data_IF_398144217034
#
_entry.id   IF_398144217034
#
_cell.length_a   1.000
_cell.length_b   1.000
_cell.length_c   1.000
_cell.angle_alpha   90.00
_cell.angle_beta   90.00
_cell.angle_gamma   90.00
#
_symmetry.space_group_name_H-M   'P 1'
#
loop_
_entity.id
_entity.type
_entity.pdbx_description
1 polymer ?
#
# COMPACT_ATOMS: atom_id res chain seq x y z
N UNK A 1 -1.97 1.68 -33.05
CA UNK A 1 -0.99 1.19 -31.18
C UNK A 1 -2.60 1.57 -30.88
N UNK A 2 -3.04 0.31 -30.11
CA UNK A 2 -3.87 1.20 -29.01
C UNK A 2 -4.43 2.07 -27.98
N UNK A 3 -5.00 2.76 -27.61
CA UNK A 3 -4.04 3.87 -26.95
C UNK A 3 -3.98 2.97 -25.55
N UNK A 4 -2.69 4.00 -24.73
CA UNK A 4 -2.32 3.63 -23.43
C UNK A 4 -3.02 4.27 -22.60
N UNK A 5 -4.52 3.30 -21.81
CA UNK A 5 -4.94 4.07 -20.86
C UNK A 5 -4.21 4.25 -19.80
N UNK A 6 -3.21 4.83 -19.48
CA UNK A 6 -2.28 5.24 -18.26
C UNK A 6 -3.34 6.18 -17.28
N UNK A 7 -3.77 5.03 -15.90
CA UNK A 7 -4.31 5.81 -14.41
C UNK A 7 -2.98 6.41 -14.04
N UNK A 8 -3.09 7.39 -13.77
CA UNK A 8 -1.96 8.58 -13.13
C UNK A 8 -3.24 9.69 -12.72
N UNK A 9 -3.77 9.50 -11.96
CA UNK A 9 -4.66 10.70 -11.07
C UNK A 9 -4.08 10.73 -9.89
N UNK A 10 -3.33 9.66 -8.96
CA UNK A 10 -2.49 9.97 -7.82
C UNK A 10 -1.14 10.45 -7.62
N UNK A 11 -0.85 11.56 -7.43
CA UNK A 11 0.52 12.04 -6.70
C UNK A 11 1.00 12.17 -5.33
N UNK A 12 1.72 12.03 -5.33
CA UNK A 12 2.23 11.83 -3.47
C UNK A 12 3.45 13.15 -3.47
N UNK A 13 3.74 13.88 -2.35
CA UNK A 13 4.94 14.55 -2.64
C UNK A 13 5.55 14.11 -1.11
N UNK A 14 6.40 14.31 -0.91
CA UNK A 14 7.53 14.36 0.41
C UNK A 14 8.33 15.39 0.77
N UNK A 15 8.29 16.07 1.63
CA UNK A 15 9.08 17.90 2.15
C UNK A 15 9.72 17.42 3.16
N UNK A 16 10.63 17.92 3.51
CA UNK A 16 11.06 18.13 5.55
C UNK A 16 10.67 19.62 5.78
N UNK A 17 10.40 20.60 5.08
CA UNK A 17 9.97 21.91 5.28
C UNK A 17 8.55 22.01 5.10
N UNK A 18 8.01 22.60 5.98
CA UNK A 18 6.36 23.71 6.09
C UNK A 18 6.22 24.88 4.23
N UNK A 19 7.39 25.68 4.56
CA UNK A 19 7.19 26.72 3.20
C UNK A 19 7.55 25.74 1.87
N UNK A 20 8.49 24.65 1.68
CA UNK A 20 8.44 24.17 0.32
C UNK A 20 7.87 23.25 0.60
N UNK A 21 6.46 22.66 0.92
CA UNK A 21 5.43 22.33 0.63
C UNK A 21 4.21 23.09 -0.04
N UNK A 22 4.16 23.69 0.98
CA UNK A 22 3.25 24.77 0.86
C UNK A 22 3.45 25.86 -1.05
N UNK A 23 4.60 26.06 -1.02
CA UNK A 23 5.47 26.73 -2.93
C UNK A 23 4.93 25.52 -3.43
N UNK A 24 5.46 24.32 -2.94
CA UNK A 24 5.18 23.28 -4.51
C UNK A 24 4.13 23.15 -4.66
N UNK A 25 2.90 23.03 -3.79
CA UNK A 25 1.48 22.95 -3.74
C UNK A 25 0.41 23.71 -4.63
N UNK A 26 1.13 25.07 -4.10
CA UNK A 26 0.57 26.55 -5.42
C UNK A 26 1.33 26.23 -6.78
N UNK A 27 2.13 25.70 -7.23
CA UNK A 27 2.58 25.71 -8.29
C UNK A 27 2.34 24.25 -9.34
N UNK A 28 1.44 23.42 -8.40
CA UNK A 28 1.13 22.12 -8.93
C UNK A 28 -0.59 22.56 -9.21
N UNK A 29 -1.01 23.37 -8.23
CA UNK A 29 -2.30 23.86 -8.26
C UNK A 29 -2.63 24.69 -9.77
N UNK A 30 -1.55 25.78 -9.89
CA UNK A 30 -1.21 26.15 -11.13
C UNK A 30 -1.17 25.41 -12.56
N UNK A 31 -0.23 24.69 -12.27
CA UNK A 31 -0.04 23.35 -13.31
C UNK A 31 -1.09 22.50 -13.60
N UNK A 32 -2.01 22.40 -12.62
CA UNK A 32 -3.28 21.22 -12.96
C UNK A 32 -4.29 22.25 -13.44
N UNK A 33 -4.42 23.69 -12.94
CA UNK A 33 -5.16 24.37 -13.68
C UNK A 33 -5.12 25.04 -15.37
N UNK A 34 -3.75 24.70 -15.66
CA UNK A 34 -2.85 25.03 -16.96
C UNK A 34 -3.21 23.96 -17.93
N UNK A 35 -3.38 23.08 -17.25
CA UNK A 35 -3.87 21.57 -17.81
C UNK A 35 -5.20 21.55 -17.81
N UNK A 36 -6.11 22.09 -17.51
CA UNK A 36 -7.82 22.16 -17.60
C UNK A 36 -7.88 21.13 -16.57
N UNK A 37 -6.95 20.77 -15.26
CA UNK A 37 -7.19 19.73 -14.27
C UNK A 37 -7.47 20.59 -12.80
N UNK A 38 -8.11 20.09 -12.57
CA UNK A 38 -8.40 20.26 -10.33
C UNK A 38 -8.50 19.06 -9.88
N UNK A 39 -7.24 19.11 -8.71
CA UNK A 39 -7.34 18.73 -7.42
C UNK A 39 -8.59 18.36 -7.41
N UNK A 40 -8.80 17.29 -6.20
CA UNK A 40 -10.40 16.90 -5.74
C UNK A 40 -10.21 17.43 -4.12
N UNK A 41 -9.99 18.32 -3.36
CA UNK A 41 -9.35 18.50 -2.25
C UNK A 41 -9.66 17.60 -1.32
N UNK A 42 -11.78 16.64 -1.31
CA UNK A 42 -11.82 15.73 -0.77
C UNK A 42 -10.97 14.76 -0.64
N UNK A 43 -10.55 14.51 -1.71
CA UNK A 43 -9.51 12.93 -1.96
C UNK A 43 -8.38 12.95 -2.01
N UNK A 44 -7.73 14.39 -2.02
CA UNK A 44 -6.70 15.08 -1.41
C UNK A 44 -6.40 14.68 0.00
N UNK A 45 -5.17 14.18 0.44
CA UNK A 45 -4.69 13.99 1.80
C UNK A 45 -3.29 14.82 1.99
N UNK A 46 -2.88 15.38 3.18
CA UNK A 46 -2.30 15.79 3.99
C UNK A 46 -1.47 14.88 5.50
N UNK A 47 -0.09 15.18 5.62
CA UNK A 47 -0.12 14.46 6.70
C UNK A 47 1.60 15.39 7.15
N UNK A 48 1.46 16.12 8.50
CA UNK A 48 2.83 16.33 9.12
C UNK A 48 3.19 15.76 10.13
N UNK A 49 4.18 15.57 9.80
CA UNK A 49 5.08 15.10 11.38
C UNK A 49 6.79 15.91 11.62
N UNK A 50 6.16 15.69 12.93
CA UNK A 50 7.51 16.76 13.78
C UNK A 50 8.04 15.77 14.62
N UNK A 51 9.17 15.45 14.90
CA UNK A 51 10.01 14.92 15.82
C UNK A 51 9.48 13.10 15.92
N UNK A 52 8.81 12.52 14.98
CA UNK A 52 8.34 11.59 15.14
C UNK A 52 6.79 11.45 15.27
N UNK A 53 6.08 12.26 15.83
CA UNK A 53 4.61 12.79 16.20
C UNK A 53 4.01 13.61 15.20
N UNK A 54 2.95 13.32 15.11
CA UNK A 54 1.95 14.02 14.13
C UNK A 54 1.75 15.32 14.53
N UNK A 55 1.82 16.06 13.48
CA UNK A 55 1.63 17.75 14.24
C UNK A 55 0.89 18.15 13.33
N UNK A 56 -0.82 18.10 14.13
CA UNK A 56 -1.60 18.45 13.42
C UNK A 56 -2.23 20.20 13.57
N UNK A 57 -1.26 20.68 14.37
CA UNK A 57 -1.18 22.34 13.92
C UNK A 57 -0.63 22.53 12.52
N UNK A 58 -0.26 21.77 11.80
CA UNK A 58 0.31 21.98 10.72
C UNK A 58 -0.67 21.54 9.24
N UNK A 59 -1.40 22.36 8.41
CA UNK A 59 -2.35 22.36 8.02
C UNK A 59 -1.77 23.01 6.64
N UNK A 60 -2.19 21.79 5.12
CA UNK A 60 -1.81 22.38 4.17
C UNK A 60 -3.18 22.40 3.07
N UNK A 61 -3.47 23.93 2.23
CA UNK A 61 -4.29 23.48 1.64
C UNK A 61 -3.60 23.56 0.12
N UNK A 62 -4.91 22.66 -1.04
CA UNK A 62 -5.13 22.46 -2.26
C UNK A 62 -6.45 22.73 -2.86
N UNK A 63 -6.27 23.38 -3.87
CA UNK A 63 -7.53 23.85 -4.51
C UNK A 63 -8.33 24.48 -3.36
N UNK A 64 -7.48 25.90 -3.15
CA UNK A 64 -8.29 26.61 -1.93
C UNK A 64 -8.37 26.08 -0.50
N UNK A 65 -9.13 24.77 -0.53
CA UNK A 65 -9.68 24.23 0.38
C UNK A 65 -8.10 23.16 1.45
N UNK A 66 -8.88 23.54 2.97
CA UNK A 66 -7.42 23.16 3.79
C UNK A 66 -7.83 21.21 3.43
N UNK A 67 -6.37 20.82 3.43
CA UNK A 67 -6.13 19.08 3.63
C UNK A 67 -5.87 18.73 4.37
N UNK A 68 -6.21 17.43 5.57
CA UNK A 68 -5.73 17.07 6.85
C UNK A 68 -6.10 15.87 6.94
N UNK A 69 -5.51 15.04 7.27
CA UNK A 69 -5.74 13.45 7.80
C UNK A 69 -6.87 13.10 7.95
N UNK A 70 -7.71 12.53 7.08
CA UNK A 70 -8.90 12.31 7.08
C UNK A 70 -9.17 11.06 7.55
N UNK A 71 -8.47 10.28 8.08
CA UNK A 71 -8.58 9.04 9.18
C UNK A 71 -9.88 9.30 9.67
N UNK A 72 -11.17 8.38 10.09
CA UNK A 72 -12.03 8.91 10.49
C UNK A 72 -11.91 8.82 12.11
N UNK A 73 -11.23 9.76 12.72
CA UNK A 73 -11.15 9.20 13.91
C UNK A 73 -12.02 10.11 14.57
N UNK A 74 -13.14 10.08 15.70
CA UNK A 74 -14.11 11.20 16.38
C UNK A 74 -13.53 12.42 16.52
N UNK A 75 -12.34 13.13 16.63
CA UNK A 75 -11.28 14.12 16.34
C UNK A 75 -12.22 14.77 15.03
N UNK A 76 -11.76 13.78 13.93
CA UNK A 76 -11.67 14.57 12.56
C UNK A 76 -12.93 14.84 12.16
N UNK A 77 -13.91 13.37 12.91
CA UNK A 77 -15.59 13.44 12.34
C UNK A 77 -16.15 14.88 13.04
N UNK A 78 -15.71 15.43 14.47
CA UNK A 78 -16.28 16.17 14.94
C UNK A 78 -16.04 17.71 14.29
N UNK A 79 -14.43 18.03 13.86
CA UNK A 79 -13.90 18.79 12.60
C UNK A 79 -15.25 19.14 11.59
N UNK A 80 -15.41 17.75 11.07
CA UNK A 80 -16.02 17.40 10.14
C UNK A 80 -17.10 17.95 9.78
N UNK A 81 -17.93 18.24 11.24
CA UNK A 81 -19.31 18.13 11.91
C UNK A 81 -20.71 17.33 11.69
N UNK A 82 -19.77 15.94 11.52
CA UNK A 82 -20.47 14.76 11.42
C UNK A 82 -20.69 13.80 12.81
N UNK A 83 -20.01 14.20 13.75
CA UNK A 83 -20.16 13.92 15.11
C UNK A 83 -19.94 15.27 16.32
N UNK A 84 -20.24 15.15 17.20
CA UNK A 84 -20.45 15.92 18.56
C UNK A 84 -19.38 15.95 19.62
N UNK A 85 -18.82 14.58 19.59
CA UNK A 85 -17.65 14.54 20.62
C UNK A 85 -16.95 13.67 20.04
N UNK A 86 -15.62 14.45 20.47
CA UNK A 86 -14.60 13.70 19.84
C UNK A 86 -13.82 12.66 20.71
N UNK A 87 -14.57 11.75 22.05
CA UNK A 87 -14.21 11.04 22.70
C UNK A 87 -14.07 9.42 21.97
N UNK A 88 -13.20 9.00 22.44
CA UNK A 88 -12.80 7.47 22.05
C UNK A 88 -14.17 6.65 22.98
N UNK A 89 -14.54 5.50 22.40
CA UNK A 89 -16.30 5.28 22.78
C UNK A 89 -15.25 3.45 23.60
N UNK A 90 -13.91 3.49 23.61
CA UNK A 90 -13.04 2.88 24.50
C UNK A 90 -12.95 3.10 25.78
N UNK A 91 -11.85 4.17 26.14
CA UNK A 91 -11.32 4.69 26.95
C UNK A 91 -11.75 5.86 27.18
N UNK A 92 -12.55 6.67 26.63
CA UNK A 92 -13.51 7.81 27.01
C UNK A 92 -12.59 9.35 26.78
N UNK A 93 -11.57 9.22 26.32
CA UNK A 93 -10.51 10.08 25.89
C UNK A 93 -10.45 10.50 24.82
N UNK A 94 -9.76 11.80 24.22
CA UNK A 94 -9.89 12.75 22.73
C UNK A 94 -9.54 11.77 21.99
N UNK A 95 -10.05 11.23 20.97
CA UNK A 95 -9.67 10.44 19.99
C UNK A 95 -9.11 10.88 18.75
N UNK A 96 -7.98 11.32 18.54
CA UNK A 96 -7.26 11.68 17.85
C UNK A 96 -6.80 10.49 16.45
N UNK A 97 -5.89 10.92 15.52
CA UNK A 97 -5.74 9.85 14.61
C UNK A 97 -4.27 9.26 15.62
N UNK A 98 -3.63 9.40 16.19
CA UNK A 98 -2.97 8.72 17.28
C UNK A 98 -3.31 8.03 17.96
N UNK A 99 -4.22 8.52 19.06
CA UNK A 99 -4.97 7.42 19.89
C UNK A 99 -4.88 6.30 19.38
N UNK A 100 -6.11 6.30 17.87
CA UNK A 100 -6.62 5.29 17.50
C UNK A 100 -5.24 4.04 17.33
N UNK A 101 -4.33 4.56 16.49
CA UNK A 101 -3.23 4.04 15.54
C UNK A 101 -2.19 3.47 16.73
N UNK A 102 -2.11 3.82 17.74
CA UNK A 102 -0.53 3.43 18.76
C UNK A 102 -1.16 4.10 20.05
N UNK A 103 -1.99 5.02 20.47
CA UNK A 103 -1.88 5.61 21.82
C UNK A 103 -3.00 5.11 23.20
N UNK A 104 -4.46 4.45 22.12
CA UNK A 104 -5.07 4.08 23.49
C UNK A 104 -4.86 2.99 24.38
N UNK A 105 -5.31 3.82 25.46
CA UNK A 105 -4.55 2.96 26.91
C UNK A 105 -6.02 1.89 26.89
N UNK A 106 -6.86 1.20 26.58
CA UNK A 106 -7.72 0.06 26.77
C UNK A 106 -7.63 -0.35 25.66
N UNK A 107 -7.09 -0.16 24.64
CA UNK A 107 -6.65 -1.40 23.20
C UNK A 107 -5.73 -1.70 23.11
N UNK A 108 -4.49 -0.88 24.22
CA UNK A 108 -3.03 -1.36 24.38
C UNK A 108 -3.44 -2.31 25.97
N UNK A 109 -3.86 -1.86 26.92
CA UNK A 109 -3.91 -3.40 27.85
C UNK A 109 -4.90 -4.51 27.47
N UNK A 110 -5.27 -4.56 26.84
CA UNK A 110 -6.45 -5.54 26.15
C UNK A 110 -5.59 -5.97 24.77
N UNK A 111 -4.57 -5.71 24.32
CA UNK A 111 -3.66 -6.33 23.59
C UNK A 111 -4.34 -6.18 22.02
N UNK A 112 -5.07 -5.20 22.10
CA UNK A 112 -5.68 -5.31 20.58
C UNK A 112 -5.11 -4.65 19.29
N UNK A 113 -4.06 -3.77 19.73
CA UNK A 113 -2.75 -3.60 19.00
C UNK A 113 -2.08 -5.18 18.12
N UNK A 114 -1.54 -5.52 19.27
CA UNK A 114 -1.09 -6.96 19.01
C UNK A 114 -2.15 -7.82 18.28
N UNK A 115 -3.15 -8.21 18.84
CA UNK A 115 -4.07 -8.72 17.69
C UNK A 115 -4.47 -8.27 16.25
N UNK A 116 -4.43 -6.70 15.86
CA UNK A 116 -4.65 -5.63 14.54
C UNK A 116 -3.48 -6.61 13.89
N UNK A 117 -2.20 -6.22 14.51
CA UNK A 117 -0.96 -6.68 14.30
C UNK A 117 -1.24 -7.89 13.59
N UNK A 118 -1.06 -9.10 14.29
CA UNK A 118 -0.93 -10.24 13.81
C UNK A 118 -2.12 -10.83 13.06
N UNK A 119 -3.29 -10.29 12.87
CA UNK A 119 -3.90 -10.45 12.06
C UNK A 119 -3.88 -9.93 10.33
N UNK A 120 -3.66 -8.81 10.43
CA UNK A 120 -2.41 -8.25 9.12
C UNK A 120 -1.55 -9.68 8.46
N UNK A 121 -0.97 -9.44 9.63
CA UNK A 121 0.77 -10.93 8.66
C UNK A 121 -0.25 -12.10 8.90
N UNK A 122 -1.16 -12.90 9.39
CA UNK A 122 -1.79 -13.93 9.16
C UNK A 122 -2.52 -13.31 7.47
N UNK A 123 -3.30 -12.41 7.21
CA UNK A 123 -3.40 -12.56 5.91
C UNK A 123 -2.42 -12.15 5.41
N UNK A 124 -1.57 -11.61 5.23
CA UNK A 124 -0.47 -10.92 4.05
C UNK A 124 0.49 -12.51 3.99
N UNK A 125 0.72 -13.21 4.91
CA UNK A 125 1.24 -14.26 4.72
C UNK A 125 -0.13 -15.91 4.17
N UNK A 126 -0.64 -16.00 4.83
CA UNK A 126 -2.25 -16.78 3.53
C UNK A 126 -2.04 -16.39 2.08
N UNK A 127 -2.21 -14.95 2.04
CA UNK A 127 -1.99 -14.48 0.53
C UNK A 127 -1.04 -14.72 -0.37
N UNK A 128 0.06 -14.19 -0.01
CA UNK A 128 1.42 -14.85 -0.43
C UNK A 128 1.27 -16.52 -1.00
N UNK A 129 1.21 -16.74 0.39
CA UNK A 129 0.95 -18.67 0.19
C UNK A 129 0.05 -19.07 -1.26
N UNK A 130 -1.11 -18.27 -0.99
CA UNK A 130 -2.32 -19.00 -1.88
C UNK A 130 -1.40 -18.14 -3.59
N UNK A 131 -1.22 -17.18 -3.30
CA UNK A 131 -0.74 -16.55 -4.72
C UNK A 131 0.39 -17.51 -5.36
N UNK A 132 1.15 -18.15 -4.59
CA UNK A 132 2.58 -19.10 -4.95
C UNK A 132 1.28 -20.70 -5.69
N UNK A 133 0.57 -21.03 -5.31
CA UNK A 133 -0.15 -22.12 -5.29
C UNK A 133 -1.24 -22.32 -6.71
N UNK A 134 -1.33 -20.57 -6.76
CA UNK A 134 -2.38 -20.17 -8.24
C UNK A 134 -1.38 -19.66 -9.38
N UNK A 135 0.01 -19.95 -9.50
CA UNK A 135 1.27 -19.56 -10.43
C UNK A 135 0.28 -21.20 -11.61
N UNK A 136 -0.84 -21.08 -12.25
CA UNK A 136 -1.33 -22.17 -13.66
C UNK A 136 0.57 -21.83 -14.30
N UNK A 137 0.75 -22.54 -15.18
CA UNK A 137 1.61 -23.09 -16.09
C UNK A 137 1.04 -22.33 -17.12
N UNK A 138 1.25 -21.40 -17.88
CA UNK A 138 1.13 -20.56 -18.82
C UNK A 138 0.14 -20.79 -20.00
N UNK A 139 -1.38 -20.73 -19.77
CA UNK A 139 -2.31 -21.26 -20.44
C UNK A 139 -2.31 -20.48 -21.79
N UNK A 140 -0.99 -20.77 -22.72
CA UNK A 140 -0.79 -20.24 -23.50
C UNK A 140 -2.24 -20.25 -24.74
N UNK A 141 -2.51 -18.78 -24.25
CA UNK A 141 -3.95 -18.29 -25.19
C UNK A 141 -3.71 -18.08 -26.49
N UNK A 142 -3.33 -18.98 -28.03
CA UNK A 142 -3.19 -18.73 -29.18
C UNK A 142 -4.24 -17.93 -29.51
N UNK A 143 -3.95 -16.58 -29.68
CA UNK A 143 -5.34 -16.06 -30.21
C UNK A 143 -5.09 -16.35 -31.56
N UNK A 144 -6.63 -17.25 -32.09
CA UNK A 144 -6.53 -17.34 -33.75
C UNK A 144 -7.25 -16.03 -33.93
N UNK A 145 -6.57 -15.29 -34.95
CA UNK A 145 -7.45 -14.21 -35.85
C UNK A 145 -8.14 -14.74 -36.78
N UNK A 146 -9.30 -15.59 -37.11
CA UNK A 146 -10.23 -15.83 -38.59
C UNK A 146 -10.51 -14.87 -39.07
N UNK A 147 -10.17 -14.29 -40.49
CA UNK A 147 -10.88 -13.82 -41.09
C UNK A 147 -12.40 -14.23 -41.99
N UNK A 148 -13.23 -13.14 -41.63
CA UNK A 148 -14.66 -13.60 -42.13
C UNK A 148 -14.96 -14.71 -43.71
N UNK A 149 -13.76 -14.77 -43.77
CA UNK A 149 -14.07 -16.00 -45.68
C UNK A 149 -13.34 -17.18 -45.76
N UNK A 150 -12.61 -17.28 -44.29
CA UNK A 150 -11.99 -18.98 -44.30
C UNK A 150 -10.87 -19.62 -45.39
N UNK A 151 -9.75 -18.26 -45.94
CA UNK A 151 -8.62 -19.00 -46.87
C UNK A 151 -7.74 -18.86 -45.99
N UNK A 152 -6.91 -19.64 -45.92
CA UNK A 152 -5.66 -19.88 -45.08
C UNK A 152 -4.62 -19.52 -46.42
N UNK A 153 -3.46 -18.44 -45.58
CA UNK A 153 -2.29 -18.25 -46.50
C UNK A 153 -1.48 -17.20 -45.55
N UNK A 154 -0.20 -17.52 -44.59
CA UNK A 154 0.60 -16.82 -44.74
C UNK A 154 1.75 -17.79 -43.52
N UNK A 155 2.97 -17.95 -44.33
CA UNK A 155 3.94 -18.23 -43.05
C UNK A 155 4.98 -17.56 -42.73
N UNK A 156 4.75 -18.35 -41.82
CA UNK A 156 6.59 -17.55 -41.19
C UNK A 156 6.94 -16.35 -40.29
N UNK A 157 7.29 -17.46 -38.83
CA UNK A 157 7.30 -16.09 -37.58
C UNK A 157 6.83 -16.21 -36.89
N UNK A 158 5.91 -17.02 -36.07
CA UNK A 158 5.49 -16.56 -34.48
C UNK A 158 6.56 -16.45 -33.59
N UNK A 159 6.96 -14.61 -33.78
CA UNK A 159 8.00 -14.31 -32.84
C UNK A 159 7.01 -14.70 -31.45
N UNK A 160 7.39 -15.85 -30.84
CA UNK A 160 6.78 -16.11 -29.25
C UNK A 160 7.41 -14.80 -28.43
N UNK A 161 7.16 -13.64 -28.64
CA UNK A 161 7.30 -12.94 -26.78
C UNK A 161 6.73 -13.29 -26.47
N UNK A 162 7.87 -13.94 -25.52
CA UNK A 162 7.64 -14.57 -24.12
C UNK A 162 8.04 -13.76 -23.04
N UNK A 163 7.15 -12.79 -22.92
CA UNK A 163 6.79 -11.70 -21.99
C UNK A 163 6.07 -11.99 -20.85
N UNK A 164 6.39 -13.28 -20.48
CA UNK A 164 6.14 -13.95 -19.15
C UNK A 164 7.11 -12.40 -17.97
N UNK A 165 6.66 -11.55 -17.91
CA UNK A 165 6.95 -10.45 -16.89
C UNK A 165 7.44 -11.10 -15.56
N UNK A 166 8.74 -11.89 -15.40
CA UNK A 166 8.85 -12.63 -13.79
C UNK A 166 8.27 -12.22 -12.94
N UNK A 167 7.49 -12.49 -12.34
CA UNK A 167 7.18 -12.40 -11.14
C UNK A 167 7.80 -12.03 -9.75
N UNK A 168 8.36 -11.81 -9.21
CA UNK A 168 9.23 -11.38 -8.10
C UNK A 168 9.72 -12.99 -7.21
N UNK A 169 8.58 -13.60 -7.40
CA UNK A 169 9.02 -15.31 -6.95
C UNK A 169 8.90 -16.05 -8.08
N UNK A 170 9.65 -15.74 -9.08
CA UNK A 170 9.82 -16.50 -10.18
C UNK A 170 10.92 -17.34 -10.25
N UNK A 171 11.08 -18.40 -10.59
CA UNK A 171 12.82 -19.28 -10.45
C UNK A 171 12.80 -20.20 -9.61
N UNK A 172 12.08 -20.33 -8.46
CA UNK A 172 11.87 -22.00 -7.62
C UNK A 172 10.46 -22.03 -7.01
N UNK A 173 10.04 -23.11 -6.73
CA UNK A 173 9.28 -24.06 -6.04
C UNK A 173 9.16 -23.77 -4.66
N UNK A 174 10.42 -23.77 -3.74
CA UNK A 174 10.38 -23.68 -2.72
C UNK A 174 10.34 -22.82 -1.34
N UNK A 175 10.10 -21.46 -2.25
CA UNK A 175 9.92 -20.36 -1.75
C UNK A 175 8.92 -20.64 0.07
N UNK A 176 9.52 -20.50 0.94
CA UNK A 176 8.85 -20.78 2.28
C UNK A 176 8.62 -19.13 2.68
N UNK A 177 7.13 -18.89 3.45
CA UNK A 177 6.76 -17.47 3.89
C UNK A 177 6.66 -17.94 5.45
N UNK A 178 7.42 -17.09 6.10
CA UNK A 178 7.49 -16.71 7.82
C UNK A 178 6.81 -15.28 8.15
N UNK A 179 6.09 -15.39 9.25
CA UNK A 179 5.59 -13.76 9.55
C UNK A 179 6.15 -13.80 11.13
N UNK A 180 6.22 -12.71 12.01
CA UNK A 180 6.73 -12.59 13.22
C UNK A 180 5.21 -12.85 13.77
N UNK A 181 4.83 -13.87 14.30
CA UNK A 181 3.54 -14.43 14.49
C UNK A 181 3.87 -15.58 15.88
N UNK A 182 3.51 -15.56 17.05
CA UNK A 182 3.17 -16.59 18.13
C UNK A 182 3.36 -17.92 17.95
N UNK A 183 2.05 -18.29 16.85
CA UNK A 183 2.45 -19.43 16.40
C UNK A 183 3.15 -20.17 15.50
N UNK A 184 4.34 -19.06 14.59
CA UNK A 184 4.95 -19.74 13.47
C UNK A 184 6.44 -19.86 14.30
N UNK A 185 6.56 -21.27 14.35
CA UNK A 185 8.22 -21.64 14.53
C UNK A 185 9.61 -20.94 13.88
N UNK A 186 9.79 -19.59 14.71
CA UNK A 186 11.11 -19.07 14.59
C UNK A 186 11.11 -18.91 12.43
N UNK A 187 11.61 -17.40 12.37
CA UNK A 187 12.62 -16.94 11.31
C UNK A 187 13.54 -17.93 11.03
N UNK A 188 14.48 -17.98 9.67
CA UNK A 188 15.06 -18.80 9.15
C UNK A 188 16.19 -18.79 9.49
N UNK A 189 16.91 -19.73 10.45
CA UNK A 189 18.20 -19.45 10.81
C UNK A 189 19.12 -18.10 10.74
N UNK A 190 19.85 -17.94 9.22
CA UNK A 190 20.04 -16.75 8.55
C UNK A 190 19.30 -15.52 9.00
N UNK A 191 18.34 -15.40 9.69
CA UNK A 191 17.77 -14.25 10.10
C UNK A 191 17.77 -14.51 11.59
N UNK A 192 17.50 -15.51 12.32
CA UNK A 192 18.02 -15.49 13.84
C UNK A 192 19.10 -15.39 13.83
N UNK A 193 20.20 -14.99 13.29
CA UNK A 193 21.57 -14.23 13.44
C UNK A 193 21.58 -13.28 13.85
N UNK A 194 20.20 -12.48 13.36
CA UNK A 194 20.79 -10.86 13.22
C UNK A 194 20.22 -10.52 14.48
N UNK A 195 19.50 -11.28 14.87
CA UNK A 195 18.28 -10.83 16.42
C UNK A 195 17.11 -10.16 16.04
N UNK A 196 16.97 -9.41 14.74
CA UNK A 196 15.83 -8.83 14.45
C UNK A 196 15.03 -9.80 13.89
N UNK A 197 13.24 -8.95 13.91
CA UNK A 197 12.34 -9.60 13.64
C UNK A 197 11.85 -8.65 12.74
N UNK A 198 11.76 -9.38 11.28
CA UNK A 198 10.95 -8.46 10.06
C UNK A 198 9.34 -9.05 10.36
N UNK A 199 8.54 -8.42 9.99
CA UNK A 199 6.87 -8.17 9.97
C UNK A 199 6.76 -9.85 9.22
N UNK A 200 7.15 -10.23 7.58
CA UNK A 200 7.02 -11.01 7.33
C UNK A 200 8.45 -11.44 6.29
N UNK A 201 9.17 -12.35 5.80
CA UNK A 201 10.30 -13.27 5.52
C UNK A 201 9.83 -14.04 4.56
N UNK A 202 10.29 -13.96 3.26
CA UNK A 202 10.10 -14.68 2.03
C UNK A 202 11.42 -15.41 1.60
N UNK A 203 11.22 -16.33 1.99
CA UNK A 203 12.79 -16.85 1.82
C UNK A 203 12.59 -18.24 0.96
N UNK A 204 13.38 -18.60 -0.05
CA UNK A 204 14.36 -19.88 -0.83
C UNK A 204 15.51 -20.33 -0.18
N UNK A 205 15.76 -21.82 -0.38
CA UNK A 205 17.22 -22.40 0.21
C UNK A 205 18.02 -22.39 -1.16
N UNK A 206 17.05 -22.79 -1.98
CA UNK A 206 17.45 -23.31 -3.85
C UNK A 206 18.14 -22.36 -3.99
N UNK A 207 17.55 -20.73 -3.90
CA UNK A 207 18.53 -19.37 -4.59
C UNK A 207 18.63 -19.11 -3.89
N UNK A 208 18.93 -19.11 -2.37
CA UNK A 208 19.55 -18.41 -1.23
C UNK A 208 19.03 -16.71 -1.37
N UNK A 209 17.47 -16.98 -1.78
CA UNK A 209 17.18 -15.27 -1.89
C UNK A 209 16.39 -15.28 -0.15
N UNK A 210 15.99 -14.05 0.10
CA UNK A 210 15.52 -13.62 0.97
C UNK A 210 14.87 -12.30 0.62
N UNK A 211 13.19 -12.06 1.00
CA UNK A 211 12.85 -11.07 0.63
C UNK A 211 11.99 -10.84 2.34
N UNK A 212 12.40 -9.60 2.51
CA UNK A 212 11.69 -9.11 3.59
C UNK A 212 10.14 -7.85 3.34
N UNK A 213 9.16 -7.84 4.18
CA UNK A 213 8.23 -7.18 3.63
C UNK A 213 7.97 -6.58 4.91
N UNK A 214 7.95 -5.48 5.47
CA UNK A 214 7.72 -4.65 6.40
C UNK A 214 6.40 -3.45 5.88
#
# INVERSE_FOLDING_TARGET
>A
MPPLKAFMDDTTIICSKEDETRRILTRLDDLMSWCRMEFKPKKSRSLSIRRGKIDEAITFTVAEQCVYDLLPSNANLVRGGKKDDPTCPLCHGMQTTEHVLSSCKVTLSQGRYTWRHNRVLQELASFISTAKGEIHPSSTSSTVFTTESGVKKWHRGSITINTHRKGLLDGCDDWVVSADLPEWERHPDVIRETALRPDTVIHSVSTQQIIMVE
#
